data_IF_144784239821
#
_entry.id   IF_144784239821
#
_cell.length_a   1.000
_cell.length_b   1.000
_cell.length_c   1.000
_cell.angle_alpha   90.00
_cell.angle_beta   90.00
_cell.angle_gamma   90.00
#
_symmetry.space_group_name_H-M   'P 1'
#
loop_
_entity.id
_entity.type
_entity.pdbx_description
1 polymer ?
#
# COMPACT_ATOMS: atom_id res chain seq x y z
N UNK A 1 -36.51 -31.48 35.09
CA UNK A 1 -36.20 -30.77 33.76
C UNK A 1 -35.02 -31.08 33.10
N UNK A 2 -33.93 -31.20 34.04
CA UNK A 2 -32.50 -31.35 33.68
C UNK A 2 -32.46 -32.20 32.56
N UNK A 3 -33.20 -33.71 32.24
CA UNK A 3 -32.84 -34.30 31.60
C UNK A 3 -33.08 -34.49 30.32
N UNK A 4 -34.26 -33.21 30.19
CA UNK A 4 -35.17 -32.82 28.89
C UNK A 4 -33.62 -32.14 28.40
N UNK A 5 -33.29 -31.05 28.79
CA UNK A 5 -32.55 -30.13 28.13
C UNK A 5 -30.83 -30.35 28.26
N UNK A 6 -30.79 -31.41 29.04
CA UNK A 6 -29.11 -31.91 28.51
C UNK A 6 -29.73 -32.98 27.35
N UNK A 7 -30.49 -33.79 26.89
CA UNK A 7 -30.93 -34.03 25.45
C UNK A 7 -30.92 -33.31 24.53
N UNK A 8 -31.76 -31.83 24.41
CA UNK A 8 -31.87 -31.17 23.40
C UNK A 8 -30.42 -30.18 23.26
N UNK A 9 -29.87 -30.30 24.38
CA UNK A 9 -28.27 -29.91 24.31
C UNK A 9 -27.32 -30.68 23.21
N UNK A 10 -27.43 -32.04 23.68
CA UNK A 10 -26.62 -33.41 23.32
C UNK A 10 -27.09 -33.41 21.58
N UNK A 11 -28.53 -32.96 21.27
CA UNK A 11 -29.01 -32.90 20.26
C UNK A 11 -28.32 -31.92 19.32
N UNK A 12 -28.43 -31.25 19.77
CA UNK A 12 -28.02 -29.50 18.95
C UNK A 12 -26.40 -29.66 18.42
N UNK A 13 -25.76 -30.10 19.36
CA UNK A 13 -24.24 -30.74 18.92
C UNK A 13 -23.91 -31.86 18.07
N UNK A 14 -25.01 -32.65 18.14
CA UNK A 14 -25.03 -33.99 17.03
C UNK A 14 -25.41 -33.37 15.77
N UNK A 15 -26.75 -32.30 15.55
CA UNK A 15 -26.81 -31.95 14.48
C UNK A 15 -25.72 -31.04 13.69
N UNK A 16 -24.94 -30.39 15.05
CA UNK A 16 -23.72 -28.87 14.60
C UNK A 16 -22.84 -30.18 13.53
N UNK A 17 -22.83 -30.91 13.62
CA UNK A 17 -21.84 -31.97 12.58
C UNK A 17 -21.87 -32.27 11.22
N UNK A 18 -23.28 -31.85 10.62
CA UNK A 18 -23.64 -31.23 9.50
C UNK A 18 -23.17 -30.73 8.44
N UNK A 19 -22.59 -29.57 9.22
CA UNK A 19 -21.86 -28.13 8.37
C UNK A 19 -20.76 -28.52 7.63
N UNK A 20 -21.37 -29.12 6.37
CA UNK A 20 -20.18 -28.76 5.52
C UNK A 20 -18.84 -28.68 5.64
N UNK A 21 -18.68 -30.11 5.71
CA UNK A 21 -17.28 -30.35 4.04
C UNK A 21 -17.81 -30.19 3.26
N UNK A 22 -17.33 -29.04 2.74
CA UNK A 22 -17.31 -28.98 1.06
C UNK A 22 -15.61 -29.69 0.76
N UNK A 23 -16.19 -30.86 0.28
CA UNK A 23 -14.75 -31.47 -0.28
C UNK A 23 -14.30 -31.07 -1.41
N UNK A 24 -12.85 -30.94 -1.06
CA UNK A 24 -11.72 -30.63 -1.90
C UNK A 24 -12.23 -30.50 -3.11
N UNK A 25 -12.70 -32.19 -3.65
CA UNK A 25 -13.44 -32.29 -4.92
C UNK A 25 -14.19 -31.56 -5.63
N UNK A 26 -15.39 -30.75 -5.11
CA UNK A 26 -16.14 -30.02 -5.43
C UNK A 26 -15.36 -28.31 -5.48
N UNK A 27 -14.75 -28.48 -5.10
CA UNK A 27 -14.05 -26.98 -4.99
C UNK A 27 -13.22 -26.93 -6.31
N UNK A 28 -12.28 -28.16 -6.53
CA UNK A 28 -11.93 -28.48 -7.78
C UNK A 28 -12.59 -28.35 -9.26
N UNK A 29 -14.07 -28.79 -9.08
CA UNK A 29 -14.86 -29.04 -9.91
C UNK A 29 -15.25 -27.74 -10.33
N UNK A 30 -16.20 -27.13 -9.59
CA UNK A 30 -16.51 -25.55 -9.31
C UNK A 30 -15.31 -24.76 -10.25
N UNK A 31 -14.04 -24.82 -9.75
CA UNK A 31 -12.69 -24.02 -10.31
C UNK A 31 -12.76 -24.53 -11.79
N UNK A 32 -12.76 -25.58 -12.07
CA UNK A 32 -12.58 -25.81 -13.45
C UNK A 32 -13.63 -25.47 -14.33
N UNK A 33 -15.02 -25.57 -13.76
CA UNK A 33 -16.24 -24.78 -14.46
C UNK A 33 -16.16 -23.82 -14.31
N UNK A 34 -15.66 -22.84 -13.40
CA UNK A 34 -15.07 -21.59 -13.66
C UNK A 34 -13.82 -21.27 -15.16
N UNK A 35 -13.14 -22.04 -15.56
CA UNK A 35 -11.98 -21.88 -16.35
C UNK A 35 -13.03 -22.35 -17.40
N UNK A 36 -13.00 -23.03 -17.92
CA UNK A 36 -14.24 -23.21 -19.31
C UNK A 36 -15.81 -22.36 -19.26
N UNK A 37 -16.16 -21.53 -18.45
CA UNK A 37 -16.79 -20.86 -19.14
C UNK A 37 -16.24 -19.29 -19.33
N UNK A 38 -15.13 -19.35 -18.66
CA UNK A 38 -14.17 -18.18 -19.66
C UNK A 38 -13.44 -18.95 -20.63
N UNK A 39 -13.26 -19.66 -21.04
CA UNK A 39 -12.84 -20.02 -22.52
C UNK A 39 -13.77 -19.67 -23.59
N UNK A 40 -15.25 -19.92 -23.19
CA UNK A 40 -16.11 -19.29 -24.25
C UNK A 40 -16.62 -17.96 -24.33
N UNK A 41 -15.78 -17.33 -23.40
CA UNK A 41 -15.96 -15.91 -23.70
C UNK A 41 -15.44 -14.74 -24.38
N UNK A 42 -15.53 -14.50 -25.40
CA UNK A 42 -14.41 -14.10 -26.53
C UNK A 42 -13.76 -12.84 -25.63
N UNK A 43 -12.43 -13.24 -25.58
CA UNK A 43 -11.82 -12.07 -24.80
C UNK A 43 -10.92 -11.44 -26.26
N UNK A 44 -11.43 -10.23 -26.72
CA UNK A 44 -10.94 -9.45 -27.33
C UNK A 44 -9.19 -9.43 -26.55
N UNK A 45 -8.71 -10.04 -27.21
CA UNK A 45 -6.70 -9.67 -27.14
C UNK A 45 -6.66 -8.37 -28.30
N UNK A 46 -6.36 -7.20 -27.45
CA UNK A 46 -6.04 -6.06 -28.32
C UNK A 46 -4.35 -6.28 -28.40
N UNK A 47 -4.06 -6.70 -29.41
CA UNK A 47 -2.72 -6.72 -29.86
C UNK A 47 -1.75 -5.25 -30.18
N UNK A 48 -0.21 -5.18 -30.22
CA UNK A 48 0.31 -4.07 -30.19
C UNK A 48 0.00 -3.82 -31.60
N UNK A 49 -0.46 -4.08 -32.48
CA UNK A 49 -0.63 -4.26 -34.21
C UNK A 49 -2.40 -3.71 -34.48
N UNK A 50 -2.86 -3.69 -33.23
CA UNK A 50 -3.71 -3.73 -33.37
C UNK A 50 -4.32 -1.85 -32.51
N UNK A 51 -3.13 -1.53 -31.39
CA UNK A 51 -3.03 -0.08 -31.34
C UNK A 51 -2.27 0.50 -32.27
N UNK A 52 -1.96 0.11 -33.46
CA UNK A 52 -1.27 0.91 -34.62
C UNK A 52 -2.18 2.13 -35.33
N UNK A 53 -3.79 1.02 -35.35
CA UNK A 53 -4.56 1.42 -36.13
C UNK A 53 -5.49 2.52 -35.43
N UNK A 54 -5.35 2.68 -34.41
CA UNK A 54 -6.38 3.71 -33.57
C UNK A 54 -4.88 5.16 -33.53
N UNK A 55 -5.85 6.27 -34.27
CA UNK A 55 -5.33 7.68 -34.26
C UNK A 55 -5.31 7.89 -33.48
N UNK A 56 -4.10 8.24 -32.52
CA UNK A 56 -4.08 8.61 -30.83
C UNK A 56 -4.42 10.28 -31.09
N UNK A 57 -5.71 10.36 -30.54
CA UNK A 57 -5.41 12.04 -30.27
C UNK A 57 -4.94 12.62 -28.72
N UNK A 58 -4.70 13.71 -29.07
CA UNK A 58 -3.72 14.75 -27.29
C UNK A 58 -4.79 14.52 -26.57
N UNK A 59 -4.46 13.99 -25.58
CA UNK A 59 -5.36 13.74 -24.14
C UNK A 59 -5.53 15.45 -23.52
N UNK A 60 -5.19 16.18 -23.88
CA UNK A 60 -5.08 17.80 -23.06
C UNK A 60 -5.31 18.74 -24.46
N UNK A 61 -6.09 19.28 -24.91
CA UNK A 61 -5.57 20.92 -25.66
C UNK A 61 -5.59 22.01 -25.32
N UNK A 62 -4.55 21.90 -24.55
CA UNK A 62 -4.39 23.02 -23.77
C UNK A 62 -4.13 24.29 -24.77
N UNK A 63 -4.89 25.26 -24.87
CA UNK A 63 -5.18 26.35 -25.79
C UNK A 63 -4.37 27.25 -25.07
N UNK A 64 -3.05 27.09 -25.79
CA UNK A 64 -1.89 28.33 -25.91
C UNK A 64 -2.05 29.47 -26.64
N UNK A 65 -2.55 30.52 -25.67
CA UNK A 65 -2.55 31.72 -26.51
C UNK A 65 -1.01 31.79 -27.31
N UNK A 66 -1.35 32.60 -28.34
CA UNK A 66 -0.46 32.95 -29.51
C UNK A 66 0.47 34.18 -28.68
N UNK A 67 1.98 33.58 -28.90
CA UNK A 67 3.09 34.53 -28.72
C UNK A 67 3.58 34.26 -29.92
N UNK A 68 3.52 35.00 -30.70
CA UNK A 68 4.56 35.37 -32.38
C UNK A 68 5.63 35.73 -32.30
N UNK A 69 6.58 34.74 -32.11
CA UNK A 69 7.74 35.05 -32.52
C UNK A 69 8.68 34.96 -32.97
N UNK A 70 8.63 35.89 -34.64
CA UNK A 70 9.32 35.32 -36.03
C UNK A 70 10.84 35.04 -35.54
N UNK A 71 11.16 33.51 -36.49
CA UNK A 71 12.39 33.41 -36.91
C UNK A 71 12.29 33.03 -38.17
N UNK A 72 12.75 34.28 -39.02
CA UNK A 72 13.51 33.60 -40.72
C UNK A 72 14.39 32.82 -40.79
N UNK A 73 14.40 31.71 -41.35
CA UNK A 73 15.35 30.96 -42.65
C UNK A 73 17.39 31.75 -41.82
N UNK A 74 18.02 30.48 -41.80
CA UNK A 74 18.97 29.98 -43.29
C UNK A 74 19.92 29.40 -42.52
N UNK A 75 20.46 28.46 -43.65
CA UNK A 75 21.79 27.47 -43.67
C UNK A 75 22.46 26.24 -42.70
N UNK A 76 22.07 25.48 -42.78
CA UNK A 76 23.85 24.71 -43.49
C UNK A 76 24.47 24.95 -42.42
N UNK A 77 25.80 23.75 -42.13
CA UNK A 77 26.04 22.26 -42.48
C UNK A 77 26.89 21.88 -41.23
N UNK A 78 27.11 20.08 -41.68
CA UNK A 78 28.55 19.50 -41.18
C UNK A 78 28.69 18.63 -39.94
N UNK A 79 28.60 17.43 -40.57
CA UNK A 79 29.29 16.09 -40.06
C UNK A 79 30.00 15.79 -38.26
N UNK A 80 28.86 14.55 -38.33
CA UNK A 80 29.77 13.00 -38.32
C UNK A 80 30.86 13.24 -37.09
N UNK A 81 30.78 12.39 -35.82
CA UNK A 81 31.39 11.02 -35.11
C UNK A 81 31.12 11.07 -34.14
N UNK A 82 30.72 9.73 -33.45
CA UNK A 82 30.81 8.58 -32.62
C UNK A 82 30.76 8.97 -30.82
N UNK A 83 30.31 7.92 -30.15
CA UNK A 83 28.95 7.74 -29.79
C UNK A 83 29.59 7.98 -28.11
N UNK A 84 28.18 8.26 -27.43
CA UNK A 84 28.59 9.12 -26.13
C UNK A 84 28.75 8.02 -24.81
N UNK A 85 30.01 8.24 -23.91
CA UNK A 85 30.24 7.49 -22.53
C UNK A 85 28.96 7.11 -22.16
N UNK A 86 28.26 6.07 -21.77
CA UNK A 86 27.32 5.87 -20.17
C UNK A 86 27.81 6.52 -19.20
N UNK A 87 27.69 7.60 -19.16
CA UNK A 87 27.59 8.19 -17.74
C UNK A 87 26.55 7.65 -16.82
N UNK A 88 26.60 6.98 -15.73
CA UNK A 88 25.97 6.30 -14.98
C UNK A 88 25.95 7.30 -14.04
N UNK A 89 24.64 8.15 -14.25
CA UNK A 89 24.08 9.00 -13.25
C UNK A 89 23.49 8.34 -11.56
N UNK A 90 24.49 8.00 -11.01
CA UNK A 90 24.01 7.24 -9.33
C UNK A 90 22.58 8.81 -8.99
N UNK A 91 21.53 8.65 -9.07
CA UNK A 91 20.79 9.83 -8.34
C UNK A 91 21.02 8.91 -7.13
N UNK A 92 21.92 10.08 -5.67
CA UNK A 92 21.50 9.87 -4.22
C UNK A 92 19.98 10.00 -4.10
N UNK A 93 19.25 8.74 -3.75
CA UNK A 93 17.96 9.29 -2.93
C UNK A 93 18.08 9.83 -1.53
N UNK A 94 18.82 11.56 -1.82
CA UNK A 94 18.84 12.20 -0.50
C UNK A 94 16.73 12.15 -0.01
N UNK A 95 16.20 11.59 0.80
CA UNK A 95 15.17 11.77 1.08
C UNK A 95 14.91 12.97 1.98
N UNK A 96 14.51 14.30 1.47
CA UNK A 96 14.67 15.74 2.17
C UNK A 96 13.49 15.50 2.41
N UNK A 97 13.18 15.49 4.14
CA UNK A 97 12.05 15.50 4.77
C UNK A 97 11.66 16.79 4.54
N UNK A 98 10.58 17.24 3.54
CA UNK A 98 10.17 18.14 3.14
C UNK A 98 8.53 18.05 3.48
N UNK A 99 7.96 18.07 4.19
CA UNK A 99 6.26 17.57 4.05
C UNK A 99 5.65 18.94 3.49
N UNK A 100 5.09 18.77 1.85
CA UNK A 100 3.94 19.13 1.90
C UNK A 100 2.49 18.66 2.59
N UNK A 101 2.21 19.44 3.39
CA UNK A 101 1.01 18.97 3.87
C UNK A 101 -0.38 19.48 2.89
N UNK A 102 -0.98 19.30 2.30
CA UNK A 102 -1.37 18.98 1.05
C UNK A 102 -3.19 19.43 1.63
N UNK A 103 -3.38 19.36 2.93
CA UNK A 103 -4.89 19.41 3.47
C UNK A 103 -5.00 19.72 4.74
N UNK A 104 -4.57 21.31 4.83
CA UNK A 104 -5.38 21.88 6.00
C UNK A 104 -5.62 23.35 5.85
N UNK A 105 -6.35 23.96 5.21
CA UNK A 105 -6.52 25.12 5.53
C UNK A 105 -7.28 25.32 6.68
N UNK A 106 -6.41 25.35 8.06
CA UNK A 106 -6.93 25.55 9.48
C UNK A 106 -5.85 25.08 10.11
N UNK A 107 -6.05 25.90 11.21
CA UNK A 107 -4.74 25.48 12.64
C UNK A 107 -5.40 24.63 13.11
N UNK A 108 -4.59 23.10 12.95
CA UNK A 108 -4.90 21.90 13.50
C UNK A 108 -4.62 21.51 14.60
N UNK A 109 -6.08 21.38 15.46
CA UNK A 109 -5.67 21.43 17.04
C UNK A 109 -4.53 21.05 17.46
N UNK A 110 -3.71 21.18 19.01
CA UNK A 110 -2.49 20.03 19.40
C UNK A 110 -3.01 18.39 19.09
N UNK A 111 -4.57 18.65 19.47
CA UNK A 111 -4.57 17.23 19.73
C UNK A 111 -4.85 16.65 18.66
N UNK A 112 -5.60 17.41 17.49
CA UNK A 112 -5.78 16.81 16.08
C UNK A 112 -3.85 16.26 15.53
N UNK A 113 -3.47 16.82 15.69
CA UNK A 113 -1.49 16.81 14.92
C UNK A 113 -0.99 15.55 15.65
N UNK A 114 -1.75 15.18 17.36
CA UNK A 114 -1.35 14.58 18.07
C UNK A 114 -1.64 13.30 17.45
N UNK A 115 -3.02 12.99 17.05
CA UNK A 115 -3.54 12.09 16.38
C UNK A 115 -2.95 11.84 15.24
N UNK A 116 -2.91 12.57 14.46
CA UNK A 116 -2.41 12.45 12.99
C UNK A 116 -0.70 11.99 13.37
N UNK A 117 -0.54 12.11 14.00
CA UNK A 117 1.17 11.69 13.95
C UNK A 117 0.87 9.89 14.59
N UNK A 118 0.22 9.56 15.12
CA UNK A 118 0.08 8.62 16.28
C UNK A 118 -0.61 7.47 15.12
N UNK A 119 -1.68 7.92 14.00
CA UNK A 119 -2.23 7.06 12.54
C UNK A 119 -0.94 7.19 11.73
N UNK A 120 -0.29 8.06 11.23
CA UNK A 120 0.86 7.79 10.46
C UNK A 120 1.85 6.64 10.86
N UNK A 121 2.34 6.61 12.14
CA UNK A 121 3.15 5.75 12.92
C UNK A 121 2.53 4.45 12.58
N UNK A 122 1.32 3.98 13.28
CA UNK A 122 0.75 3.02 13.09
C UNK A 122 0.54 2.25 11.72
N UNK A 123 -0.08 3.16 10.61
CA UNK A 123 -0.35 3.12 9.23
C UNK A 123 1.17 2.24 8.38
N UNK A 124 2.52 3.33 9.37
CA UNK A 124 4.05 2.85 8.84
C UNK A 124 4.19 1.70 9.39
N UNK A 125 3.88 0.91 10.93
CA UNK A 125 4.36 -0.28 11.43
C UNK A 125 2.88 -1.24 10.54
N UNK A 126 2.01 -1.05 9.64
CA UNK A 126 1.27 -2.09 9.18
C UNK A 126 1.96 -2.30 7.38
N UNK A 127 2.51 -0.75 6.86
CA UNK A 127 2.90 -0.98 5.93
C UNK A 127 3.91 -1.89 5.86
N UNK A 128 5.42 -1.63 6.53
CA UNK A 128 6.46 -2.50 6.82
C UNK A 128 5.70 -4.57 7.73
N UNK A 129 4.95 -4.25 8.13
CA UNK A 129 4.51 -5.44 8.34
C UNK A 129 4.30 -6.08 7.07
N UNK A 130 3.11 -5.52 6.53
CA UNK A 130 2.95 -5.81 4.82
C UNK A 130 4.05 -6.83 3.98
N UNK A 131 5.43 -5.55 4.23
CA UNK A 131 6.30 -6.05 3.14
C UNK A 131 6.96 -6.76 4.16
N UNK A 132 7.07 -6.96 4.82
CA UNK A 132 7.81 -8.38 5.66
C UNK A 132 7.31 -9.71 5.25
N UNK A 133 5.43 -9.54 5.36
CA UNK A 133 5.47 -11.02 4.87
C UNK A 133 4.93 -11.25 3.76
N UNK A 134 5.00 -10.13 2.59
CA UNK A 134 5.66 -10.15 1.27
C UNK A 134 6.81 -10.96 0.77
N UNK A 135 7.82 -10.23 1.91
CA UNK A 135 9.06 -10.81 1.79
C UNK A 135 9.36 -12.22 1.89
N UNK A 136 8.61 -12.27 3.07
CA UNK A 136 8.92 -13.76 3.17
C UNK A 136 7.80 -14.85 2.44
N UNK A 137 6.72 -14.42 1.69
CA UNK A 137 5.99 -14.94 0.25
C UNK A 137 6.79 -15.42 -1.04
N UNK A 138 8.00 -14.37 -0.75
CA UNK A 138 9.08 -13.95 -2.06
C UNK A 138 10.25 -15.29 -2.06
N UNK A 139 10.74 -15.04 -0.08
CA UNK A 139 11.51 -16.18 0.02
C UNK A 139 11.37 -17.93 -0.54
N UNK A 140 9.97 -17.54 -0.02
CA UNK A 140 9.32 -19.13 -0.18
C UNK A 140 8.99 -19.13 -1.66
N UNK A 141 8.63 -18.67 -2.22
CA UNK A 141 8.31 -18.72 -3.93
C UNK A 141 9.75 -18.93 -4.39
N UNK A 142 10.91 -18.57 -4.03
CA UNK A 142 11.65 -19.10 -5.36
C UNK A 142 12.18 -20.44 -5.18
N UNK A 143 11.85 -21.30 -6.44
CA UNK A 143 12.46 -22.30 -6.49
C UNK A 143 13.90 -22.93 -6.51
N UNK A 144 14.28 -22.08 -7.14
CA UNK A 144 16.03 -22.35 -7.44
C UNK A 144 16.70 -20.92 -8.03
N UNK A 145 18.04 -20.90 -7.85
CA UNK A 145 19.00 -19.83 -8.76
C UNK A 145 19.17 -18.71 -7.95
N UNK A 146 18.12 -17.79 -7.92
CA UNK A 146 17.91 -16.90 -6.95
C UNK A 146 18.64 -16.50 -5.74
N UNK A 147 19.16 -15.24 -5.43
CA UNK A 147 20.36 -14.89 -4.33
C UNK A 147 19.02 -14.78 -3.35
N UNK A 148 18.31 -15.37 -2.91
CA UNK A 148 17.84 -15.54 -1.72
C UNK A 148 18.39 -14.91 -0.66
N UNK A 149 19.85 -14.85 -0.55
CA UNK A 149 20.24 -13.94 0.62
C UNK A 149 20.47 -12.43 -0.08
N UNK A 150 19.89 -11.92 -0.60
CA UNK A 150 19.18 -10.62 -1.16
C UNK A 150 17.98 -10.56 -0.57
N UNK A 151 16.87 -11.25 -0.12
CA UNK A 151 15.51 -11.30 -0.23
C UNK A 151 15.50 -11.70 1.90
N UNK A 152 17.02 -12.26 1.93
CA UNK A 152 16.92 -12.63 3.78
C UNK A 152 17.69 -11.34 4.40
N UNK A 153 18.75 -10.59 3.63
CA UNK A 153 18.80 -9.30 4.04
C UNK A 153 17.65 -8.32 3.77
N UNK A 154 16.66 -8.23 2.97
CA UNK A 154 15.93 -7.17 2.94
C UNK A 154 14.96 -7.68 3.78
N UNK A 155 14.72 -8.42 4.50
CA UNK A 155 13.85 -9.23 5.65
C UNK A 155 14.38 -8.67 6.83
N UNK A 156 15.68 -8.78 7.46
CA UNK A 156 16.18 -8.51 8.23
C UNK A 156 15.92 -7.01 8.48
N UNK A 157 16.56 -6.19 7.17
CA UNK A 157 16.71 -4.78 6.97
C UNK A 157 14.79 -4.19 7.35
N UNK A 158 13.84 -4.98 6.92
CA UNK A 158 12.86 -4.45 6.94
C UNK A 158 12.24 -4.70 8.44
N UNK A 159 12.60 -5.93 9.19
CA UNK A 159 12.62 -6.09 10.59
C UNK A 159 12.87 -5.16 11.68
N UNK A 160 14.41 -4.90 11.18
CA UNK A 160 15.06 -3.24 12.20
C UNK A 160 13.99 -2.10 12.05
N UNK A 161 13.87 -2.00 10.85
CA UNK A 161 12.92 -0.82 10.51
C UNK A 161 11.03 -0.74 11.20
N UNK A 162 11.11 -1.67 11.02
CA UNK A 162 9.45 -2.42 11.64
C UNK A 162 9.81 -2.01 13.47
N UNK A 163 10.80 -2.96 13.95
CA UNK A 163 11.01 -2.38 15.68
C UNK A 163 11.17 -1.23 15.78
N UNK A 164 11.78 -0.41 15.20
CA UNK A 164 12.08 1.42 15.19
C UNK A 164 10.79 2.04 14.66
N UNK A 165 9.66 1.44 14.08
CA UNK A 165 8.56 1.89 13.82
C UNK A 165 7.67 1.74 15.06
N UNK A 166 7.88 0.42 15.44
CA UNK A 166 6.55 0.56 16.83
C UNK A 166 6.88 0.99 17.74
N UNK A 167 8.66 1.05 17.87
CA UNK A 167 8.73 2.17 19.10
C UNK A 167 8.39 3.63 19.27
N UNK A 168 8.50 4.13 17.60
CA UNK A 168 7.66 5.33 17.74
C UNK A 168 6.05 5.80 17.45
N UNK A 169 5.46 4.35 16.92
CA UNK A 169 4.28 3.99 17.54
C UNK A 169 3.65 4.12 18.87
N UNK A 170 4.72 3.65 19.83
CA UNK A 170 4.20 3.73 21.09
C UNK A 170 4.48 5.00 21.56
N UNK A 171 5.96 5.69 21.12
CA UNK A 171 5.93 7.33 21.78
C UNK A 171 4.92 8.26 21.66
N UNK A 172 4.48 8.34 20.03
CA UNK A 172 3.31 8.74 19.81
C UNK A 172 1.94 8.24 20.48
N UNK A 173 1.78 7.44 20.70
CA UNK A 173 0.73 6.94 21.65
C UNK A 173 0.71 7.65 23.32
N UNK A 174 2.01 7.19 23.84
CA UNK A 174 2.20 7.90 25.13
C UNK A 174 2.05 9.69 25.05
N UNK A 175 2.89 10.14 24.02
CA UNK A 175 2.28 11.54 23.71
C UNK A 175 1.47 11.69 24.00
N UNK A 176 0.19 11.64 23.07
CA UNK A 176 -1.30 11.49 23.09
C UNK A 176 -1.92 11.09 24.31
N UNK A 177 -1.47 10.12 24.66
CA UNK A 177 -1.95 10.20 26.66
C UNK A 177 -1.35 11.38 27.24
N UNK A 178 -0.36 11.62 27.45
CA UNK A 178 0.39 12.44 28.40
C UNK A 178 -0.74 14.30 28.03
N UNK A 179 -0.91 14.42 26.86
CA UNK A 179 -2.06 15.25 26.25
C UNK A 179 -3.24 15.30 26.87
N UNK A 180 -3.87 14.25 26.94
CA UNK A 180 -5.07 13.77 27.06
C UNK A 180 -5.07 13.91 28.63
N UNK A 181 -4.32 13.41 29.26
CA UNK A 181 -4.05 13.89 30.99
C UNK A 181 -4.23 14.59 31.57
N UNK A 182 -2.90 15.59 30.75
CA UNK A 182 -3.09 17.08 31.18
C UNK A 182 -4.57 17.70 30.95
N UNK A 183 -5.51 17.55 29.55
CA UNK A 183 -6.57 18.43 29.31
C UNK A 183 -7.59 18.02 30.55
N UNK A 184 -7.66 16.49 30.65
CA UNK A 184 -8.66 15.96 31.71
C UNK A 184 -7.92 16.68 33.53
N UNK A 185 -6.78 17.18 33.62
CA UNK A 185 -6.74 17.48 34.95
C UNK A 185 -7.16 19.11 34.66
N UNK A 186 -6.80 19.69 33.93
CA UNK A 186 -6.63 21.13 33.51
C UNK A 186 -8.42 21.36 33.39
N UNK A 187 -9.26 20.34 32.76
CA UNK A 187 -10.96 20.73 32.72
C UNK A 187 -11.32 19.96 34.01
N UNK A 188 -10.22 19.22 35.28
CA UNK A 188 -11.16 18.96 36.01
C UNK A 188 -11.20 20.11 36.99
N UNK A 189 -13.00 21.20 37.10
CA UNK A 189 -12.94 21.73 37.62
C UNK A 189 -12.36 22.30 39.34
N UNK A 190 -11.43 23.61 39.51
CA UNK A 190 -10.61 23.59 40.97
C UNK A 190 -11.68 23.85 41.67
N UNK A 191 -12.57 23.28 41.94
CA UNK A 191 -14.19 23.35 43.11
C UNK A 191 -13.56 22.26 44.31
N UNK A 192 -11.96 22.45 45.09
CA UNK A 192 -11.67 22.30 46.49
C UNK A 192 -11.04 23.32 46.57
N UNK A 193 -12.08 24.20 47.29
CA UNK A 193 -11.11 25.33 48.87
C UNK A 193 -12.33 25.13 49.11
N UNK A 194 -12.36 24.99 50.79
CA UNK A 194 -11.23 24.99 51.78
C UNK A 194 -11.26 24.38 52.55
#
# INVERSE_FOLDING_TARGET
MKTKTMALFSLFFLFSGWLWSQSLAELAKKERERRESLKEKKTVVITNDDLARVKRKPALETGVASVERRESATAESVDQAAPPQAASRVMPVTIDQASPSLFSGGAATEQQALEEKYQKAKEYVELLTLKLNALWQEFYSLDDMTPRDQIQQAIAETFLKLQKAQEDEDKARQELEKYLSRVKKESAPSIWIR
#
